data_IF_919401025864
#
_entry.id   IF_919401025864
#
_cell.length_a   1.000
_cell.length_b   1.000
_cell.length_c   1.000
_cell.angle_alpha   90.00
_cell.angle_beta   90.00
_cell.angle_gamma   90.00
#
_symmetry.space_group_name_H-M   'P 1'
#
loop_
_entity.id
_entity.type
_entity.pdbx_description
1 polymer ?
#
# COMPACT_ATOMS: atom_id res chain seq x y z
N UNK A 1 13.37 -16.04 8.03
CA UNK A 1 13.56 -15.50 6.83
C UNK A 1 14.72 -16.12 6.06
N UNK A 2 15.23 -16.83 5.23
CA UNK A 2 16.43 -16.99 4.24
C UNK A 2 16.81 -15.70 3.98
N UNK A 3 18.12 -15.21 4.67
CA UNK A 3 19.12 -14.43 3.09
C UNK A 3 19.94 -14.71 2.35
N UNK A 4 19.17 -14.06 1.26
CA UNK A 4 19.58 -14.79 -0.49
C UNK A 4 20.44 -13.19 -0.89
N UNK A 5 21.91 -13.44 -1.21
CA UNK A 5 22.78 -12.12 -2.02
C UNK A 5 22.55 -12.65 -3.22
N UNK A 6 22.25 -11.29 -3.79
CA UNK A 6 22.29 -11.04 -4.89
C UNK A 6 23.07 -9.92 -5.64
N UNK A 7 24.08 -9.65 -7.17
CA UNK A 7 24.79 -8.80 -7.23
C UNK A 7 23.91 -7.79 -8.00
N UNK A 8 23.89 -6.48 -7.67
CA UNK A 8 23.41 -5.51 -8.32
C UNK A 8 24.26 -4.07 -8.77
N UNK A 9 24.13 -3.62 -10.01
CA UNK A 9 24.89 -2.34 -10.60
C UNK A 9 24.89 -1.30 -9.49
N UNK A 10 26.27 -0.88 -9.19
CA UNK A 10 26.77 0.17 -8.01
C UNK A 10 25.80 1.36 -8.44
N UNK A 11 25.17 1.96 -9.78
CA UNK A 11 24.52 3.07 -10.17
C UNK A 11 23.18 2.83 -9.74
N UNK A 12 22.46 1.68 -9.34
CA UNK A 12 20.82 1.14 -9.14
C UNK A 12 21.18 1.08 -7.66
N UNK A 13 22.32 0.59 -6.84
CA UNK A 13 22.13 1.00 -5.25
C UNK A 13 23.03 2.47 -5.21
N UNK A 14 23.31 3.36 -5.96
CA UNK A 14 23.55 4.87 -5.32
C UNK A 14 22.49 5.75 -5.63
N UNK A 15 21.19 5.46 -6.65
CA UNK A 15 19.89 5.54 -6.73
C UNK A 15 19.25 5.23 -5.35
N UNK A 16 19.22 4.38 -5.21
CA UNK A 16 18.12 3.86 -4.11
C UNK A 16 18.85 4.08 -2.55
N UNK A 17 19.83 4.53 -2.59
CA UNK A 17 20.74 5.08 -1.29
C UNK A 17 20.00 6.69 -1.35
N UNK A 18 20.38 7.05 -2.10
CA UNK A 18 20.25 8.77 -2.71
C UNK A 18 18.35 8.81 -2.27
N UNK A 19 17.36 8.27 -2.59
CA UNK A 19 16.10 7.88 -2.56
C UNK A 19 15.17 7.43 -0.97
N UNK A 20 16.14 6.14 -0.63
CA UNK A 20 16.02 6.00 0.87
C UNK A 20 16.88 7.06 1.99
N UNK A 21 17.32 7.76 2.02
CA UNK A 21 18.06 9.06 2.58
C UNK A 21 16.80 10.14 2.07
N UNK A 22 16.20 10.36 1.05
CA UNK A 22 14.93 11.02 1.53
C UNK A 22 13.97 10.81 1.99
N UNK A 23 13.53 9.37 1.58
CA UNK A 23 12.16 8.61 2.05
C UNK A 23 12.13 8.52 3.90
N UNK A 24 13.27 8.63 4.44
CA UNK A 24 13.80 7.76 5.71
C UNK A 24 13.57 6.44 5.48
N UNK A 25 13.93 6.04 4.75
CA UNK A 25 13.92 4.31 4.51
C UNK A 25 15.70 3.62 4.76
N UNK A 26 15.48 2.38 4.96
CA UNK A 26 16.90 2.03 4.85
C UNK A 26 16.92 1.56 3.26
N UNK A 27 18.24 1.26 2.74
CA UNK A 27 18.89 1.15 1.51
C UNK A 27 17.44 -0.02 0.86
N UNK A 28 17.88 -1.23 1.60
CA UNK A 28 17.16 -2.29 1.34
C UNK A 28 15.74 -2.22 1.09
N UNK A 29 15.00 -1.72 2.27
CA UNK A 29 13.95 -1.10 2.31
C UNK A 29 13.35 -0.47 0.90
N UNK A 30 14.15 0.52 0.49
CA UNK A 30 13.54 1.33 -1.04
C UNK A 30 14.61 0.50 -1.70
N UNK A 31 14.94 -0.70 -1.68
CA UNK A 31 14.70 -1.47 -2.79
C UNK A 31 13.55 -2.29 -2.92
N UNK A 32 13.08 -2.97 -1.62
CA UNK A 32 11.57 -3.93 -1.60
C UNK A 32 11.03 -3.06 -2.11
N UNK A 33 10.57 -1.46 -1.49
CA UNK A 33 9.64 -0.74 -2.11
C UNK A 33 9.49 -0.02 -3.81
N UNK A 34 10.52 -0.40 -4.59
CA UNK A 34 10.53 -0.22 -5.79
C UNK A 34 10.56 -1.76 -6.36
N UNK A 35 10.93 -2.91 -6.13
CA UNK A 35 10.58 -4.24 -6.43
C UNK A 35 8.60 -4.47 -6.27
N UNK A 36 8.27 -3.72 -5.12
CA UNK A 36 6.70 -4.08 -4.87
C UNK A 36 5.90 -3.39 -5.79
N UNK A 37 5.98 -1.94 -6.58
CA UNK A 37 5.45 -0.97 -6.95
C UNK A 37 6.08 -1.84 -8.85
N UNK A 38 7.30 -2.30 -9.03
CA UNK A 38 7.60 -2.35 -10.51
C UNK A 38 6.95 -3.79 -10.45
N UNK A 39 6.22 -5.05 -9.48
CA UNK A 39 5.58 -6.23 -9.43
C UNK A 39 3.90 -5.08 -9.93
N UNK A 40 3.61 -4.56 -9.12
CA UNK A 40 2.20 -3.66 -8.96
C UNK A 40 1.97 -3.04 -10.37
N UNK A 41 2.77 -2.58 -10.98
CA UNK A 41 2.88 -2.10 -12.44
C UNK A 41 2.72 -3.07 -13.19
N UNK A 42 3.57 -4.20 -13.20
CA UNK A 42 3.10 -5.15 -14.32
C UNK A 42 1.88 -5.90 -14.40
N UNK A 43 1.39 -6.31 -13.07
CA UNK A 43 0.33 -6.43 -13.04
C UNK A 43 -0.88 -5.70 -13.37
N UNK A 44 -0.97 -4.23 -13.04
CA UNK A 44 -2.04 -3.33 -13.49
C UNK A 44 -1.33 -2.37 -14.61
N UNK A 45 -0.95 -2.54 -15.70
CA UNK A 45 -0.55 -1.77 -16.80
C UNK A 45 -1.35 -0.61 -16.90
N UNK A 46 -2.58 -0.53 -16.98
CA UNK A 46 -3.16 0.55 -16.98
C UNK A 46 -3.11 1.30 -16.12
N UNK A 47 -2.55 1.19 -15.04
CA UNK A 47 -2.31 2.05 -13.47
C UNK A 47 -1.32 2.86 -14.02
N UNK A 48 -0.79 4.27 -13.29
CA UNK A 48 0.07 4.58 -13.33
C UNK A 48 1.29 4.62 -12.47
N UNK A 49 2.74 4.46 -12.29
CA UNK A 49 3.53 3.70 -11.38
C UNK A 49 3.60 4.45 -10.01
N UNK A 50 3.05 6.22 -10.17
CA UNK A 50 3.11 7.39 -9.38
C UNK A 50 2.11 6.47 -8.34
N UNK A 51 0.57 6.30 -9.09
CA UNK A 51 -0.17 5.72 -8.06
C UNK A 51 0.08 5.06 -7.22
N UNK A 52 0.74 3.44 -7.50
CA UNK A 52 1.24 2.38 -6.89
C UNK A 52 1.73 2.58 -6.21
N UNK A 53 3.16 3.75 -6.14
CA UNK A 53 3.73 4.10 -5.25
C UNK A 53 3.21 4.70 -3.93
N UNK A 54 2.45 5.83 -4.29
CA UNK A 54 1.48 6.87 -3.64
C UNK A 54 0.44 5.62 -2.79
N UNK A 55 -0.20 4.58 -3.54
CA UNK A 55 -1.01 3.93 -2.76
C UNK A 55 -0.35 2.96 -1.71
N UNK A 56 0.61 2.18 -1.94
CA UNK A 56 1.33 1.63 -0.99
C UNK A 56 2.17 2.32 -0.20
N UNK A 57 2.47 3.85 -0.08
CA UNK A 57 3.09 4.72 1.10
C UNK A 57 1.71 4.91 1.86
N UNK A 58 0.64 4.87 1.26
CA UNK A 58 -0.27 5.40 2.06
C UNK A 58 -1.09 4.05 2.96
N UNK A 59 -0.56 2.73 2.42
CA UNK A 59 -0.85 1.63 3.55
C UNK A 59 -0.01 1.17 4.42
N UNK A 60 0.81 1.82 4.52
CA UNK A 60 2.54 2.28 5.19
C UNK A 60 1.58 3.15 6.40
N UNK A 61 1.11 3.71 6.20
CA UNK A 61 0.84 5.01 7.37
C UNK A 61 -0.01 4.50 8.43
N UNK A 62 0.95 5.06 9.53
CA UNK A 62 -0.22 4.42 11.21
C UNK A 62 -1.61 4.60 10.85
N UNK A 63 -2.72 4.00 10.73
CA UNK A 63 -4.03 4.31 10.65
C UNK A 63 -4.44 5.41 12.08
N UNK A 64 -3.12 5.80 12.83
CA UNK A 64 -3.93 6.37 13.85
C UNK A 64 -3.89 8.64 13.30
N UNK A 65 -2.89 8.18 12.41
CA UNK A 65 -2.69 9.47 11.36
C UNK A 65 -3.47 9.49 10.23
N UNK A 66 -4.20 8.55 10.02
CA UNK A 66 -5.09 8.11 8.63
C UNK A 66 -6.04 9.28 8.88
N UNK A 67 -6.52 10.00 8.10
CA UNK A 67 -8.14 10.17 8.23
C UNK A 67 -9.03 9.91 7.82
N UNK A 68 -10.17 9.55 8.47
CA UNK A 68 -11.06 8.67 8.19
C UNK A 68 -12.31 9.22 6.62
N UNK A 69 -12.06 8.38 5.90
CA UNK A 69 -13.20 8.44 4.93
C UNK A 69 -14.49 8.44 5.18
N UNK A 70 -14.98 9.91 5.09
CA UNK A 70 -16.32 10.80 5.23
C UNK A 70 -16.87 10.51 3.86
N UNK A 71 -17.82 9.43 3.55
CA UNK A 71 -18.47 9.30 2.54
C UNK A 71 -19.60 10.81 2.29
N UNK A 72 -19.85 11.10 0.96
CA UNK A 72 -20.14 11.84 0.38
C UNK A 72 -21.54 12.00 0.57
N UNK A 73 -22.76 12.55 1.21
CA UNK A 73 -24.23 12.23 1.90
C UNK A 73 -24.60 12.30 0.32
N UNK A 74 -25.11 11.97 -0.62
CA UNK A 74 -25.72 11.85 -1.54
C UNK A 74 -26.87 12.48 -1.20
N UNK A 75 -27.33 13.83 -1.52
CA UNK A 75 -28.49 14.43 -1.44
C UNK A 75 -29.63 13.60 -2.06
N UNK A 76 -29.90 12.15 -2.22
CA UNK A 76 -30.96 11.34 -2.75
C UNK A 76 -31.92 12.44 -3.06
N UNK A 77 -31.91 12.89 -4.38
CA UNK A 77 -33.27 13.67 -5.06
C UNK A 77 -34.04 12.03 -5.39
N UNK A 78 -35.45 11.47 -4.46
CA UNK A 78 -35.48 10.48 -5.26
C UNK A 78 -36.19 10.48 -6.56
N UNK A 79 -35.50 10.10 -7.35
CA UNK A 79 -35.82 8.97 -8.63
C UNK A 79 -35.60 7.72 -8.51
N UNK A 80 -36.79 7.56 -8.92
CA UNK A 80 -37.66 6.18 -8.67
C UNK A 80 -37.00 5.20 -9.11
N UNK A 81 -36.52 4.26 -7.99
CA UNK A 81 -35.94 3.25 -8.65
C UNK A 81 -34.21 2.88 -8.68
N UNK A 82 -33.60 1.69 -7.75
CA UNK A 82 -31.72 1.37 -7.35
C UNK A 82 -31.22 2.08 -6.80
N UNK A 83 -31.44 2.09 -5.13
CA UNK A 83 -30.50 2.01 -4.11
C UNK A 83 -29.46 0.67 -4.34
N UNK A 84 -28.14 1.09 -5.03
CA UNK A 84 -27.38 0.23 -4.77
C UNK A 84 -26.42 0.40 -3.19
N UNK A 85 -27.25 -0.66 -2.32
CA UNK A 85 -26.60 -0.75 -0.97
C UNK A 85 -24.93 -1.65 -1.32
N UNK A 86 -24.22 -0.48 -1.02
CA UNK A 86 -22.75 -1.05 -0.88
C UNK A 86 -22.65 -2.20 0.66
N UNK A 87 -22.19 -2.99 0.93
CA UNK A 87 -21.83 -4.12 1.83
C UNK A 87 -20.79 -3.95 1.75
N UNK A 88 -19.98 -3.24 2.81
CA UNK A 88 -18.92 -3.60 3.21
C UNK A 88 -18.61 -4.24 4.88
N UNK A 89 -18.33 -5.79 4.03
CA UNK A 89 -18.12 -7.05 4.83
C UNK A 89 -16.97 -6.54 5.44
N UNK A 90 -16.61 -6.08 6.71
CA UNK A 90 -15.48 -5.90 7.29
C UNK A 90 -14.89 -7.67 8.07
N UNK A 91 -14.44 -8.39 7.67
CA UNK A 91 -14.08 -9.64 8.17
C UNK A 91 -13.41 -9.07 9.21
N UNK A 92 -14.17 -9.91 10.64
CA UNK A 92 -13.38 -10.20 11.65
C UNK A 92 -11.79 -10.50 11.66
N UNK A 93 -10.98 -10.06 12.09
CA UNK A 93 -9.58 -10.06 12.28
C UNK A 93 -9.91 -11.69 13.49
N UNK A 94 -9.45 -12.93 12.97
CA UNK A 94 -9.22 -13.63 13.97
C UNK A 94 -8.13 -13.72 14.65
N UNK A 95 -8.29 -13.10 15.97
CA UNK A 95 -7.47 -13.53 17.19
C UNK A 95 -7.27 -14.70 17.49
N UNK A 96 -6.37 -15.32 16.93
CA UNK A 96 -5.83 -16.64 18.10
C UNK A 96 -4.97 -16.07 18.93
N UNK A 97 -5.69 -15.99 20.38
CA UNK A 97 -5.50 -16.30 21.40
C UNK A 97 -4.15 -17.68 22.00
N UNK A 98 -3.12 -17.14 22.37
CA UNK A 98 -2.20 -18.67 22.41
C UNK A 98 -2.61 -18.39 23.92
N UNK A 99 -2.37 -19.68 24.29
CA UNK A 99 -2.81 -19.82 25.77
C UNK A 99 -1.32 -20.35 26.44
N UNK A 100 -0.86 -19.64 27.63
CA UNK A 100 0.49 -19.79 28.31
C UNK A 100 0.35 -21.34 29.24
N UNK A 101 1.52 -21.65 28.99
CA UNK A 101 2.00 -23.21 29.15
C UNK A 101 3.21 -23.98 28.73
#
# INVERSE_FOLDING_TARGET
MASVSVRIDEERVSASRSAAKAEFRTVQGQVEFWAKVGRAALDNPELPASYMAESLMGMEEPREDSTPFLPRQTSATPHRGHCFTVHVTLAPSSGTVYPDG
#
